data_IF_213836229573
#
_entry.id   IF_213836229573
#
_cell.length_a   1.000
_cell.length_b   1.000
_cell.length_c   1.000
_cell.angle_alpha   90.00
_cell.angle_beta   90.00
_cell.angle_gamma   90.00
#
_symmetry.space_group_name_H-M   'P 1'
#
loop_
_entity.id
_entity.type
_entity.pdbx_description
1 polymer ?
#
# COMPACT_ATOMS: atom_id res chain seq x y z
N UNK A 1 61.23 -2.69 -30.35
CA UNK A 1 62.11 -2.67 -29.49
C UNK A 1 61.85 -2.15 -28.14
N UNK A 2 61.56 -3.08 -27.20
CA UNK A 2 61.78 -2.84 -26.06
C UNK A 2 61.70 -3.73 -24.94
N UNK A 3 62.49 -4.05 -24.25
CA UNK A 3 62.86 -5.33 -23.41
C UNK A 3 62.32 -4.84 -22.44
N UNK A 4 61.83 -6.21 -21.58
CA UNK A 4 60.85 -6.26 -20.52
C UNK A 4 62.10 -6.76 -19.12
N UNK A 5 61.87 -6.24 -18.47
CA UNK A 5 62.82 -6.09 -17.04
C UNK A 5 62.25 -7.05 -16.15
N UNK A 6 63.17 -8.32 -16.00
CA UNK A 6 63.10 -8.98 -14.64
C UNK A 6 62.43 -8.59 -13.66
N UNK A 7 61.73 -8.96 -12.48
CA UNK A 7 61.02 -8.60 -11.21
C UNK A 7 62.80 -8.74 -10.32
N UNK A 8 63.20 -8.21 -9.51
CA UNK A 8 63.91 -8.41 -8.43
C UNK A 8 63.38 -9.65 -7.36
N UNK A 9 62.14 -10.23 -7.60
CA UNK A 9 62.10 -11.31 -6.47
C UNK A 9 62.42 -12.81 -6.99
N UNK A 10 62.85 -12.91 -7.95
CA UNK A 10 63.48 -14.05 -8.64
C UNK A 10 64.84 -14.22 -8.36
N UNK A 11 65.67 -13.86 -7.61
CA UNK A 11 66.84 -14.04 -7.60
C UNK A 11 67.01 -14.52 -6.06
N UNK A 12 65.82 -14.11 -5.07
CA UNK A 12 66.03 -14.43 -3.47
C UNK A 12 65.53 -15.69 -2.89
N UNK A 13 64.71 -16.27 -4.02
CA UNK A 13 64.00 -17.74 -4.21
C UNK A 13 65.22 -18.90 -4.32
N UNK A 14 66.06 -18.39 -5.00
CA UNK A 14 67.23 -19.68 -5.27
C UNK A 14 68.63 -19.31 -4.71
N UNK A 15 68.58 -18.53 -3.68
CA UNK A 15 69.62 -18.55 -2.54
C UNK A 15 69.32 -19.62 -1.33
N UNK A 16 68.10 -19.64 -1.16
CA UNK A 16 67.44 -20.29 0.28
C UNK A 16 67.20 -21.91 0.36
N UNK A 17 67.19 -21.84 -1.05
CA UNK A 17 67.45 -23.59 -1.37
C UNK A 17 68.61 -24.25 -1.30
N UNK A 18 69.69 -23.92 -0.79
CA UNK A 18 71.23 -24.36 -0.91
C UNK A 18 71.81 -24.48 0.20
N UNK A 19 70.79 -23.79 1.07
CA UNK A 19 71.61 -23.80 2.60
C UNK A 19 70.96 -25.05 3.39
N UNK A 20 70.25 -25.84 2.82
CA UNK A 20 69.26 -27.04 3.44
C UNK A 20 69.61 -28.16 3.66
N UNK A 21 70.79 -28.19 2.66
CA UNK A 21 71.69 -30.25 1.89
C UNK A 21 72.57 -30.11 3.09
N UNK A 22 73.25 -29.16 3.70
CA UNK A 22 74.82 -29.85 3.80
C UNK A 22 74.18 -29.39 5.81
N UNK A 23 74.08 -30.59 6.55
CA UNK A 23 73.62 -30.49 7.98
C UNK A 23 73.83 -31.96 8.46
N UNK A 24 75.03 -32.82 8.55
CA UNK A 24 75.03 -34.42 8.78
C UNK A 24 74.24 -34.53 10.04
N UNK A 25 74.11 -35.79 9.84
CA UNK A 25 73.77 -36.83 11.45
C UNK A 25 74.20 -36.78 12.18
N UNK A 26 73.68 -36.51 13.33
CA UNK A 26 73.83 -37.60 14.46
C UNK A 26 72.47 -38.31 15.33
N UNK A 27 72.77 -39.80 15.04
CA UNK A 27 71.47 -40.70 15.63
C UNK A 27 71.59 -40.67 17.00
N UNK A 28 70.39 -39.97 17.83
CA UNK A 28 70.31 -40.76 19.22
C UNK A 28 69.07 -41.36 18.98
N UNK A 29 69.27 -42.99 19.61
CA UNK A 29 68.15 -43.81 19.36
C UNK A 29 66.71 -43.29 20.33
N UNK A 30 65.60 -43.64 20.09
CA UNK A 30 64.37 -43.10 20.85
C UNK A 30 63.70 -44.47 20.37
N UNK A 31 63.37 -45.43 21.43
CA UNK A 31 63.07 -46.14 21.98
C UNK A 31 61.44 -46.82 20.60
N UNK A 32 61.24 -47.60 20.37
CA UNK A 32 60.33 -47.57 19.08
C UNK A 32 58.66 -47.32 19.45
N UNK A 33 59.13 -47.26 20.99
CA UNK A 33 57.25 -47.30 22.14
C UNK A 33 56.79 -45.86 21.80
N UNK A 34 58.30 -45.08 21.66
CA UNK A 34 57.41 -43.30 22.22
C UNK A 34 57.21 -43.14 20.99
N UNK A 35 57.45 -43.61 19.29
CA UNK A 35 56.75 -43.01 18.60
C UNK A 35 55.33 -43.42 17.94
N UNK A 36 54.70 -44.73 18.94
CA UNK A 36 53.93 -45.00 18.78
C UNK A 36 52.52 -44.50 19.56
N UNK A 37 52.82 -43.57 20.51
CA UNK A 37 52.23 -42.68 21.80
C UNK A 37 51.87 -41.49 21.08
N UNK A 38 52.62 -40.75 20.42
CA UNK A 38 53.00 -39.78 19.79
C UNK A 38 52.46 -39.67 18.53
N UNK A 39 51.92 -40.50 17.91
CA UNK A 39 51.26 -40.92 16.60
C UNK A 39 49.98 -41.31 16.86
N UNK A 40 49.45 -41.78 17.59
CA UNK A 40 48.06 -42.29 18.52
C UNK A 40 47.31 -41.09 19.28
N UNK A 41 48.46 -40.11 19.71
CA UNK A 41 47.56 -38.90 20.25
C UNK A 41 47.28 -37.68 19.08
N UNK A 42 48.09 -37.77 17.96
CA UNK A 42 48.30 -36.81 16.87
C UNK A 42 46.89 -37.03 16.21
N UNK A 43 46.34 -38.57 16.02
CA UNK A 43 45.49 -39.22 15.37
C UNK A 43 44.23 -38.88 16.07
N UNK A 44 44.26 -38.91 17.41
CA UNK A 44 42.95 -38.36 18.42
C UNK A 44 43.12 -36.89 18.01
N UNK A 45 43.65 -35.99 18.87
CA UNK A 45 43.48 -35.02 18.55
C UNK A 45 43.09 -34.78 17.00
N UNK A 46 43.68 -34.41 16.18
CA UNK A 46 42.89 -34.35 14.90
C UNK A 46 42.00 -35.05 14.63
N UNK A 47 41.21 -36.08 15.14
CA UNK A 47 39.83 -36.56 14.96
C UNK A 47 39.03 -35.83 15.98
N UNK A 48 39.40 -35.26 17.01
CA UNK A 48 38.72 -34.62 17.82
C UNK A 48 38.06 -32.96 17.41
N UNK A 49 39.27 -32.25 16.72
CA UNK A 49 39.21 -31.29 15.97
C UNK A 49 38.27 -30.85 14.57
N UNK A 50 38.71 -32.39 13.94
CA UNK A 50 37.53 -32.14 13.15
C UNK A 50 35.88 -32.72 13.63
N UNK A 51 35.52 -33.56 14.51
CA UNK A 51 34.65 -33.74 15.28
C UNK A 51 33.84 -32.22 15.89
N UNK A 52 34.83 -31.57 16.24
CA UNK A 52 34.54 -30.34 17.17
C UNK A 52 33.98 -29.27 16.04
N UNK A 53 34.84 -28.65 14.79
CA UNK A 53 34.37 -28.15 13.41
C UNK A 53 33.59 -28.87 13.07
N UNK A 54 33.15 -30.33 12.62
CA UNK A 54 32.20 -30.85 12.24
C UNK A 54 30.67 -30.45 13.32
N UNK A 55 31.06 -30.20 14.38
CA UNK A 55 29.79 -29.74 15.52
C UNK A 55 29.39 -28.18 15.10
N UNK A 56 30.56 -27.56 15.13
CA UNK A 56 30.70 -26.17 15.20
C UNK A 56 29.91 -25.41 13.77
N UNK A 57 30.20 -26.54 12.52
CA UNK A 57 29.84 -26.12 11.63
C UNK A 57 27.76 -26.59 11.23
N UNK A 58 28.00 -27.70 11.92
CA UNK A 58 26.32 -28.05 12.06
C UNK A 58 25.67 -27.09 12.99
N UNK A 59 25.91 -26.64 13.76
CA UNK A 59 25.27 -25.61 14.70
C UNK A 59 25.32 -24.48 14.46
N UNK A 60 26.30 -23.99 13.12
CA UNK A 60 26.48 -22.64 12.15
C UNK A 60 25.13 -23.16 11.51
N UNK A 61 25.24 -24.12 10.70
CA UNK A 61 23.87 -24.55 10.03
C UNK A 61 22.57 -24.66 10.36
N UNK A 62 22.57 -24.67 11.41
CA UNK A 62 21.21 -24.38 12.58
C UNK A 62 20.65 -23.08 13.13
N UNK A 63 21.51 -22.16 12.87
CA UNK A 63 21.52 -20.64 13.38
C UNK A 63 20.85 -19.71 11.87
N UNK A 64 20.03 -20.55 10.72
CA UNK A 64 19.06 -19.93 9.86
C UNK A 64 17.74 -20.22 10.69
N UNK A 65 18.10 -19.38 12.09
CA UNK A 65 16.75 -19.17 12.75
C UNK A 65 16.32 -17.63 11.42
N UNK A 66 15.94 -18.50 10.21
CA UNK A 66 15.40 -17.71 9.54
C UNK A 66 14.42 -16.90 10.06
N UNK A 67 14.16 -15.64 10.91
CA UNK A 67 13.30 -14.84 11.52
C UNK A 67 12.28 -15.07 9.85
N UNK A 68 10.72 -16.22 10.76
CA UNK A 68 10.21 -17.13 10.28
C UNK A 68 9.03 -15.61 9.65
N UNK A 69 8.91 -15.48 8.44
CA UNK A 69 8.24 -14.03 7.60
C UNK A 69 6.79 -14.08 8.45
N UNK A 70 6.42 -13.14 8.96
CA UNK A 70 5.29 -13.69 9.75
C UNK A 70 4.23 -13.51 8.52
N UNK A 71 3.07 -14.48 9.14
CA UNK A 71 2.44 -15.12 8.29
C UNK A 71 1.41 -13.77 7.55
N UNK A 72 0.87 -13.77 6.11
CA UNK A 72 0.19 -13.04 5.08
C UNK A 72 -0.67 -12.64 6.67
N UNK A 73 -1.78 -13.48 6.97
CA UNK A 73 -2.55 -13.40 7.87
C UNK A 73 -2.39 -12.45 9.04
N UNK A 74 -1.38 -13.20 9.83
CA UNK A 74 -0.97 -12.05 11.18
C UNK A 74 -0.64 -10.51 10.67
N UNK A 75 -0.18 -10.65 9.57
CA UNK A 75 0.28 -8.75 9.13
C UNK A 75 -1.21 -8.57 9.08
N UNK A 76 -2.04 -9.06 7.94
CA UNK A 76 -2.92 -8.26 7.69
C UNK A 76 -3.73 -7.80 8.61
N UNK A 77 -3.51 -9.16 9.64
CA UNK A 77 -4.70 -9.10 11.24
C UNK A 77 -4.35 -7.48 11.77
N UNK A 78 -2.93 -7.62 12.12
CA UNK A 78 -2.30 -6.20 12.44
C UNK A 78 -2.30 -4.95 12.07
N UNK A 79 -2.20 -5.01 10.34
CA UNK A 79 -2.83 -3.89 10.08
C UNK A 79 -4.44 -3.61 10.53
N UNK A 80 -4.80 -4.48 10.00
CA UNK A 80 -6.54 -4.24 10.35
C UNK A 80 -6.60 -3.50 11.58
N UNK A 81 -6.03 -3.77 12.43
CA UNK A 81 -5.70 -3.34 13.96
C UNK A 81 -5.40 -2.05 14.56
N UNK A 82 -4.95 -1.34 13.42
CA UNK A 82 -4.13 0.22 13.27
C UNK A 82 -5.15 0.83 12.37
N UNK A 83 -5.66 0.14 11.36
CA UNK A 83 -6.44 0.64 10.42
C UNK A 83 -7.82 1.16 10.89
N UNK A 84 -8.42 0.09 11.98
CA UNK A 84 -9.53 0.40 12.99
C UNK A 84 -9.15 1.99 13.67
N UNK A 85 -7.62 2.03 14.00
CA UNK A 85 -7.33 3.49 14.76
C UNK A 85 -7.46 4.47 13.87
N UNK A 86 -7.38 4.26 12.62
CA UNK A 86 -7.20 5.19 11.30
C UNK A 86 -5.63 5.55 11.72
N UNK A 87 -4.43 4.48 12.27
CA UNK A 87 -3.54 4.55 12.07
C UNK A 87 -2.62 4.22 10.86
N UNK A 88 -2.84 5.01 9.74
CA UNK A 88 -1.54 4.71 8.29
C UNK A 88 -0.75 4.27 8.11
N UNK A 89 -0.05 5.38 9.09
CA UNK A 89 1.57 5.05 8.91
C UNK A 89 2.04 3.70 9.37
N UNK A 90 1.49 3.20 10.41
CA UNK A 90 1.36 2.00 11.11
C UNK A 90 0.97 0.87 10.82
N UNK A 91 -0.14 1.16 9.93
CA UNK A 91 -0.74 -0.46 9.17
C UNK A 91 -0.57 -0.48 7.97
N UNK A 92 -0.15 0.80 6.85
CA UNK A 92 0.93 0.77 5.88
C UNK A 92 1.86 -0.45 5.41
N UNK A 93 3.11 -0.31 6.32
CA UNK A 93 4.57 -0.70 6.21
C UNK A 93 3.70 -2.86 6.16
N UNK A 94 2.98 -2.54 7.11
CA UNK A 94 2.26 -4.18 7.04
C UNK A 94 1.73 -4.76 6.01
N UNK A 95 0.83 -3.83 5.52
CA UNK A 95 -0.62 -4.41 4.28
C UNK A 95 0.84 -4.29 2.55
N UNK A 96 2.10 -3.72 3.06
CA UNK A 96 3.06 -3.53 2.27
C UNK A 96 3.77 -5.34 2.10
N UNK A 97 4.42 -5.40 3.42
CA UNK A 97 4.86 -6.71 3.42
C UNK A 97 4.18 -7.99 3.32
N UNK A 98 3.12 -7.87 3.40
CA UNK A 98 2.07 -8.97 2.96
C UNK A 98 1.91 -8.81 1.75
N UNK A 99 1.81 -7.85 1.34
CA UNK A 99 1.57 -7.75 -0.80
C UNK A 99 2.75 -8.46 -1.24
N UNK A 100 4.00 -8.81 -0.52
CA UNK A 100 4.83 -9.10 -1.21
C UNK A 100 4.96 -10.51 -1.59
N UNK A 101 4.38 -11.43 -0.29
CA UNK A 101 3.61 -12.61 -1.05
C UNK A 101 2.65 -12.73 -1.29
N UNK A 102 1.37 -11.82 -1.43
CA UNK A 102 0.06 -12.16 -2.56
C UNK A 102 0.05 -10.38 -3.05
N UNK A 103 0.56 -10.39 -4.44
CA UNK A 103 0.97 -8.61 -5.08
C UNK A 103 -0.13 -9.16 -5.51
N UNK A 104 -1.40 -10.09 -5.37
CA UNK A 104 -2.37 -9.96 -6.29
C UNK A 104 -3.96 -10.34 -5.68
N UNK A 105 -3.44 -10.27 -4.68
CA UNK A 105 -4.57 -10.24 -3.57
C UNK A 105 -6.03 -8.86 -3.58
N UNK A 106 -6.75 -8.94 -4.41
CA UNK A 106 -7.70 -7.68 -4.39
C UNK A 106 -7.69 -6.84 -3.09
N UNK A 107 -8.59 -7.68 -2.32
CA UNK A 107 -8.90 -7.07 -0.66
C UNK A 107 -7.54 -6.30 -0.44
N UNK A 108 -6.10 -7.04 -0.28
CA UNK A 108 -5.21 -6.51 0.36
C UNK A 108 -4.79 -5.22 -0.13
N UNK A 109 -5.02 -5.00 -1.94
CA UNK A 109 -4.45 -4.22 -2.23
C UNK A 109 -5.37 -2.83 -2.52
N UNK A 110 -6.66 -3.46 -2.00
CA UNK A 110 -7.65 -2.09 -1.55
C UNK A 110 -7.85 -1.69 0.10
N UNK A 111 -6.74 -2.10 1.14
CA UNK A 111 -6.60 -2.13 1.69
C UNK A 111 -5.34 -1.27 2.17
N UNK A 112 -3.84 -1.70 1.06
CA UNK A 112 -2.90 -0.42 0.96
C UNK A 112 -3.51 0.71 0.06
N UNK A 113 -4.40 0.74 -0.70
CA UNK A 113 -4.92 2.26 -1.30
C UNK A 113 -5.90 3.02 -0.37
N UNK A 114 -6.42 2.21 0.55
CA UNK A 114 -7.41 2.78 1.30
C UNK A 114 -6.08 3.57 2.55
N UNK A 115 -5.41 2.93 2.71
CA UNK A 115 -3.79 4.00 3.81
C UNK A 115 -3.66 4.98 3.28
N UNK A 116 -3.40 4.32 1.76
CA UNK A 116 -2.65 6.31 0.96
C UNK A 116 -3.50 7.00 1.11
N UNK A 117 -4.95 6.84 0.60
CA UNK A 117 -5.83 7.22 0.72
C UNK A 117 -6.05 8.67 2.49
N UNK A 118 -5.88 7.64 3.51
CA UNK A 118 -5.80 8.16 4.82
C UNK A 118 -4.71 9.29 4.71
N UNK A 119 -3.41 9.17 4.93
CA UNK A 119 -2.19 9.51 4.12
C UNK A 119 -2.39 10.82 3.51
N UNK A 120 -3.31 10.75 2.44
CA UNK A 120 -3.67 12.24 1.62
C UNK A 120 -4.43 12.71 2.66
N UNK A 121 -5.10 12.32 3.44
CA UNK A 121 -6.32 13.13 4.04
C UNK A 121 -5.36 14.18 5.60
N UNK A 122 -4.24 13.24 5.79
CA UNK A 122 -2.98 13.99 6.62
C UNK A 122 -2.37 15.06 6.12
N UNK A 123 -2.31 14.80 5.08
CA UNK A 123 -1.22 15.69 4.34
C UNK A 123 -2.11 16.89 4.46
N UNK A 124 -0.88 18.41 4.45
CA UNK A 124 -1.27 19.34 4.53
C UNK A 124 -1.20 20.25 2.84
N UNK A 125 -0.05 19.75 2.48
CA UNK A 125 0.47 20.10 0.91
C UNK A 125 -0.95 19.33 -0.42
N UNK A 126 -0.86 19.85 -1.31
CA UNK A 126 -1.82 19.45 -2.64
C UNK A 126 -1.28 18.90 -3.24
N UNK A 127 0.36 19.01 -3.49
CA UNK A 127 1.33 18.65 -4.26
C UNK A 127 1.27 16.85 -3.67
N UNK A 128 1.70 16.74 -2.24
CA UNK A 128 1.70 15.51 -1.27
C UNK A 128 0.36 14.91 -1.36
N UNK A 129 -0.56 15.46 -1.18
CA UNK A 129 -2.09 14.89 -1.60
C UNK A 129 -2.18 14.30 -2.76
N UNK A 130 -1.49 14.83 -3.95
CA UNK A 130 -1.87 14.38 -5.34
C UNK A 130 -0.77 13.25 -5.28
N UNK A 131 0.34 13.22 -4.93
CA UNK A 131 1.34 12.47 -4.80
C UNK A 131 1.07 10.71 -4.14
N UNK A 132 0.37 11.00 -3.17
CA UNK A 132 -0.53 10.26 -2.32
C UNK A 132 -1.71 9.41 -2.96
N UNK A 133 -2.10 10.52 -3.59
CA UNK A 133 -3.46 9.68 -4.45
C UNK A 133 -2.68 9.18 -5.11
N UNK A 134 -1.83 9.72 -6.43
CA UNK A 134 -1.68 8.69 -7.33
C UNK A 134 -1.05 7.24 -7.28
N UNK A 135 -0.33 7.05 -6.12
CA UNK A 135 -0.40 5.98 -5.62
C UNK A 135 -1.48 4.99 -5.29
N UNK A 136 -2.33 5.54 -4.80
CA UNK A 136 -3.58 4.95 -3.88
C UNK A 136 -4.31 4.80 -5.11
N UNK A 137 -4.09 5.71 -6.33
CA UNK A 137 -5.15 5.20 -7.86
C UNK A 137 -4.50 4.02 -8.21
N UNK A 138 -3.28 3.51 -8.80
CA UNK A 138 -2.50 2.43 -8.67
C UNK A 138 -2.70 1.24 -8.07
N UNK A 139 -2.58 1.44 -7.13
CA UNK A 139 -3.37 0.06 -5.31
C UNK A 139 -4.82 0.00 -6.07
N UNK A 140 -5.28 1.21 -6.57
CA UNK A 140 -7.06 0.70 -6.53
C UNK A 140 -7.25 0.16 -8.26
N UNK A 141 -6.50 0.45 -9.22
CA UNK A 141 -6.57 0.28 -10.30
C UNK A 141 -6.16 -1.58 -10.48
N UNK A 142 -5.20 -1.52 -9.91
CA UNK A 142 -4.49 -3.08 -9.84
C UNK A 142 -5.40 -3.87 -9.20
N UNK A 143 -6.22 -3.26 -8.23
CA UNK A 143 -7.38 -4.46 -6.80
C UNK A 143 -8.56 -4.50 -8.02
N UNK A 144 -8.98 -3.53 -8.77
CA UNK A 144 -10.17 -3.96 -9.81
C UNK A 144 -9.57 -4.82 -11.33
N UNK A 145 -8.33 -5.09 -11.16
CA UNK A 145 -7.61 -5.77 -12.47
C UNK A 145 -7.71 -7.09 -11.27
N UNK A 146 -7.38 -7.34 -9.85
CA UNK A 146 -7.46 -8.57 -10.27
C UNK A 146 -8.47 -9.07 -9.49
N UNK A 147 -9.69 -8.27 -8.94
CA UNK A 147 -11.09 -8.58 -8.20
C UNK A 147 -12.40 -8.31 -9.48
N UNK A 148 -12.15 -9.13 -10.58
CA UNK A 148 -13.35 -8.43 -11.60
C UNK A 148 -14.34 -8.91 -10.72
N UNK A 149 -14.96 -10.44 -9.75
CA UNK A 149 -16.15 -9.89 -9.37
C UNK A 149 -16.13 -9.39 -7.93
N UNK A 150 -15.18 -8.71 -7.35
CA UNK A 150 -15.04 -7.96 -6.16
C UNK A 150 -15.29 -6.74 -5.81
N UNK A 151 -16.56 -6.44 -5.46
CA UNK A 151 -17.73 -5.09 -5.37
C UNK A 151 -16.68 -4.42 -4.66
N UNK A 152 -15.83 -4.02 -3.84
CA UNK A 152 -15.20 -3.18 -3.34
C UNK A 152 -13.67 -2.94 -4.17
N UNK A 153 -13.21 -3.78 -4.95
CA UNK A 153 -11.85 -4.11 -5.84
C UNK A 153 -12.71 -3.34 -6.87
N UNK A 154 -13.77 -3.26 -7.62
CA UNK A 154 -14.16 -2.55 -8.51
C UNK A 154 -14.47 -1.00 -8.05
N UNK A 155 -14.94 -0.89 -7.09
CA UNK A 155 -15.31 0.34 -6.46
C UNK A 155 -14.28 1.33 -6.42
N UNK A 156 -12.70 0.78 -5.55
CA UNK A 156 -11.58 1.61 -5.40
C UNK A 156 -11.19 2.78 -6.20
N UNK A 157 -11.21 2.15 -7.57
CA UNK A 157 -10.77 3.53 -8.33
C UNK A 157 -11.69 4.78 -8.34
N UNK A 158 -12.73 4.39 -7.99
CA UNK A 158 -14.15 5.67 -7.76
C UNK A 158 -13.84 6.79 -6.32
N UNK A 159 -13.63 5.88 -5.91
CA UNK A 159 -13.49 6.43 -4.23
C UNK A 159 -12.34 7.21 -4.45
N UNK A 160 -11.39 6.86 -5.14
CA UNK A 160 -9.86 7.42 -4.96
C UNK A 160 -10.11 8.66 -5.65
N UNK A 161 -10.45 8.38 -7.18
CA UNK A 161 -10.28 9.49 -8.17
C UNK A 161 -11.46 10.13 -7.13
N UNK A 162 -12.55 10.24 -6.69
CA UNK A 162 -13.61 11.42 -5.95
C UNK A 162 -12.87 11.99 -5.22
N UNK A 163 -11.52 11.48 -3.89
CA UNK A 163 -10.75 11.86 -3.21
C UNK A 163 -9.92 13.00 -3.58
N UNK A 164 -9.41 12.69 -4.93
CA UNK A 164 -8.40 13.28 -5.63
C UNK A 164 -8.91 14.53 -6.26
N UNK A 165 -10.20 14.49 -6.59
CA UNK A 165 -10.73 15.23 -7.67
C UNK A 165 -10.24 16.83 -7.73
N UNK A 166 -11.12 17.48 -6.31
CA UNK A 166 -10.21 18.82 -5.51
C UNK A 166 -9.42 19.20 -6.01
N UNK A 167 -7.81 18.21 -6.61
CA UNK A 167 -6.57 18.89 -6.39
C UNK A 167 -5.93 18.52 -7.72
N UNK A 168 -7.13 17.76 -8.28
CA UNK A 168 -6.47 17.48 -9.78
C UNK A 168 -6.69 19.08 -10.99
N UNK A 169 -5.89 18.74 -11.99
CA UNK A 169 -5.89 19.99 -12.83
C UNK A 169 -7.18 19.95 -13.56
N UNK A 170 -7.85 20.46 -14.25
CA UNK A 170 -9.70 20.69 -14.70
C UNK A 170 -9.42 19.65 -15.80
N UNK A 171 -8.25 19.01 -16.71
CA UNK A 171 -8.66 18.31 -17.83
C UNK A 171 -8.80 16.70 -16.90
N UNK A 172 -8.14 16.74 -16.01
CA UNK A 172 -7.75 15.52 -15.82
C UNK A 172 -9.04 15.02 -14.36
N UNK A 173 -9.76 16.48 -14.18
CA UNK A 173 -11.14 15.96 -13.14
C UNK A 173 -12.29 15.62 -14.45
N UNK A 174 -12.23 16.36 -15.52
CA UNK A 174 -12.98 16.08 -16.69
C UNK A 174 -12.89 14.57 -17.03
N UNK A 175 -11.38 14.61 -17.55
CA UNK A 175 -11.34 12.89 -17.75
C UNK A 175 -11.42 11.70 -16.51
N UNK A 176 -11.46 12.07 -15.40
CA UNK A 176 -11.86 11.13 -14.17
C UNK A 176 -13.48 10.91 -14.11
N UNK A 177 -14.22 11.75 -14.27
CA UNK A 177 -15.61 11.71 -14.45
C UNK A 177 -16.54 10.59 -14.56
N UNK A 178 -15.79 10.32 -16.47
CA UNK A 178 -16.49 8.75 -17.05
C UNK A 178 -16.14 7.39 -16.05
N UNK A 179 -14.62 7.73 -15.81
CA UNK A 179 -14.03 6.35 -14.99
C UNK A 179 -14.62 6.34 -13.39
N UNK A 180 -15.48 7.51 -12.86
CA UNK A 180 -16.22 7.14 -11.35
C UNK A 180 -16.56 6.52 -11.85
N UNK A 181 -17.94 7.13 -13.16
CA UNK A 181 -18.83 6.20 -13.22
C UNK A 181 -19.30 4.70 -13.87
N UNK A 182 -17.81 4.25 -14.52
CA UNK A 182 -17.90 2.79 -14.89
C UNK A 182 -17.43 2.10 -13.55
N UNK A 183 -16.25 2.66 -12.63
CA UNK A 183 -16.22 1.57 -11.67
C UNK A 183 -17.18 1.70 -10.83
N UNK A 184 -18.24 2.96 -10.49
CA UNK A 184 -19.58 2.52 -9.84
C UNK A 184 -20.48 1.34 -10.54
N UNK A 185 -20.66 1.75 -11.57
CA UNK A 185 -21.75 0.70 -12.62
C UNK A 185 -21.06 -0.93 -11.93
N UNK A 186 -19.90 -1.03 -12.64
CA UNK A 186 -19.10 -1.99 -12.12
C UNK A 186 -19.31 -3.26 -11.04
N UNK A 187 -19.29 -1.70 -9.65
CA UNK A 187 -19.09 -2.32 -8.52
C UNK A 187 -21.28 -2.43 -8.13
N UNK A 188 -21.93 -2.08 -8.20
CA UNK A 188 -23.41 -1.79 -8.38
C UNK A 188 -23.92 -3.53 -9.09
N UNK A 189 -23.24 -3.24 -10.45
CA UNK A 189 -23.28 -5.11 -11.18
C UNK A 189 -23.16 -6.09 -10.41
N UNK A 190 -22.14 -5.83 -9.53
CA UNK A 190 -21.48 -7.17 -8.60
C UNK A 190 -22.67 -7.42 -7.04
N UNK A 191 -22.37 -5.84 -6.37
CA UNK A 191 -23.17 -5.81 -5.64
C UNK A 191 -24.11 -4.39 -5.37
N UNK A 192 -25.62 -4.55 -5.83
CA UNK A 192 -26.47 -3.49 -5.85
C UNK A 192 -26.77 -2.98 -4.46
N UNK A 193 -26.50 -3.66 -3.20
CA UNK A 193 -26.70 -3.34 -1.90
C UNK A 193 -24.99 -2.61 -1.66
N UNK A 194 -24.29 -1.86 -2.08
CA UNK A 194 -23.25 -1.17 -2.13
C UNK A 194 -23.63 0.06 -1.88
N UNK A 195 -23.89 0.17 0.01
CA UNK A 195 -24.24 1.90 0.33
C UNK A 195 -23.31 3.17 -0.22
N UNK A 196 -21.66 2.45 -0.42
CA UNK A 196 -20.75 3.28 -0.53
C UNK A 196 -20.85 3.41 -2.15
N UNK A 197 -21.23 2.43 -3.36
CA UNK A 197 -21.63 2.55 -4.55
C UNK A 197 -22.56 3.85 -4.71
N UNK A 198 -23.88 3.66 -4.12
CA UNK A 198 -24.86 4.63 -4.30
C UNK A 198 -24.33 5.88 -3.87
N UNK A 199 -23.69 5.96 -2.23
CA UNK A 199 -23.32 7.34 -2.23
C UNK A 199 -22.41 7.93 -3.58
N UNK A 200 -21.34 7.10 -3.77
CA UNK A 200 -20.40 7.72 -4.76
C UNK A 200 -21.39 8.22 -6.18
N UNK A 201 -21.96 7.62 -6.25
CA UNK A 201 -23.38 7.88 -7.53
C UNK A 201 -23.82 9.09 -7.69
N UNK A 202 -24.47 9.37 -6.54
CA UNK A 202 -25.30 10.25 -5.96
C UNK A 202 -24.52 11.64 -6.09
N UNK A 203 -23.20 11.53 -5.07
CA UNK A 203 -22.11 12.75 -5.38
C UNK A 203 -21.49 13.04 -6.83
N UNK A 204 -21.50 12.07 -7.44
CA UNK A 204 -21.57 12.05 -9.18
C UNK A 204 -22.40 13.13 -9.69
N UNK A 205 -23.74 12.63 -9.58
CA UNK A 205 -24.63 13.20 -10.19
C UNK A 205 -24.72 14.54 -9.47
N UNK A 206 -24.78 14.62 -8.41
CA UNK A 206 -24.95 16.59 -7.93
C UNK A 206 -23.92 16.75 -8.33
N UNK A 207 -22.50 16.47 -8.51
CA UNK A 207 -21.41 17.67 -8.67
C UNK A 207 -21.63 17.86 -10.25
N UNK A 208 -22.42 17.05 -11.40
CA UNK A 208 -22.32 17.33 -12.85
C UNK A 208 -23.45 17.60 -13.11
N UNK A 209 -24.99 17.82 -12.14
CA UNK A 209 -25.99 18.58 -11.85
C UNK A 209 -25.73 20.18 -11.80
N UNK A 210 -24.66 20.58 -10.92
CA UNK A 210 -24.08 21.98 -10.62
C UNK A 210 -23.13 22.55 -12.27
N UNK A 211 -23.15 21.47 -12.82
CA UNK A 211 -22.22 22.49 -14.22
C UNK A 211 -23.18 22.76 -15.10
N UNK A 212 -23.48 24.31 -15.47
CA UNK A 212 -24.33 25.16 -16.24
C UNK A 212 -23.77 24.47 -17.89
N UNK A 213 -24.98 24.17 -18.84
CA UNK A 213 -24.72 24.15 -20.49
C UNK A 213 -23.19 25.03 -21.07
N UNK A 214 -23.47 26.02 -20.40
CA UNK A 214 -21.72 26.96 -21.18
C UNK A 214 -20.61 26.16 -20.92
N UNK A 215 -20.57 25.67 -19.44
CA UNK A 215 -19.45 25.31 -19.19
C UNK A 215 -19.01 24.35 -19.66
N UNK A 216 -20.05 23.01 -19.19
CA UNK A 216 -19.81 21.88 -20.31
C UNK A 216 -20.13 21.99 -21.51
N UNK A 217 -20.33 22.52 -22.14
CA UNK A 217 -19.67 23.30 -23.86
C UNK A 217 -18.67 23.69 -24.24
N UNK A 218 -18.28 24.09 -23.23
CA UNK A 218 -17.02 24.89 -22.73
C UNK A 218 -15.35 23.79 -23.03
N UNK A 219 -16.11 23.06 -21.67
CA UNK A 219 -14.95 21.59 -21.61
C UNK A 219 -15.01 20.80 -22.83
N UNK A 220 -16.79 20.52 -23.06
CA UNK A 220 -16.50 19.31 -24.68
C UNK A 220 -15.66 19.85 -25.70
N UNK A 221 -15.50 20.99 -25.79
CA UNK A 221 -14.48 21.53 -26.90
C UNK A 221 -13.02 21.61 -26.16
N UNK A 222 -12.45 21.66 -25.17
CA UNK A 222 -11.43 21.83 -24.78
C UNK A 222 -10.76 20.08 -24.60
N UNK A 223 -11.11 19.59 -23.91
CA UNK A 223 -10.98 18.52 -22.54
C UNK A 223 -11.65 17.28 -22.78
N UNK A 224 -12.76 16.78 -23.63
CA UNK A 224 -13.87 16.40 -23.94
C UNK A 224 -15.50 15.98 -23.51
N UNK A 225 -16.09 15.44 -24.29
CA UNK A 225 -17.14 15.13 -23.51
C UNK A 225 -17.16 15.02 -22.13
N UNK A 226 -18.33 16.11 -21.05
CA UNK A 226 -18.23 16.06 -19.60
C UNK A 226 -19.86 15.23 -19.30
N UNK A 227 -19.63 13.95 -19.10
CA UNK A 227 -21.67 13.74 -18.89
C UNK A 227 -22.51 14.34 -18.24
N UNK A 228 -23.54 14.21 -18.19
CA UNK A 228 -24.83 14.87 -18.08
C UNK A 228 -24.90 14.73 -16.47
N UNK A 229 -24.82 15.17 -15.34
CA UNK A 229 -25.93 14.53 -13.84
C UNK A 229 -27.35 15.07 -13.79
N UNK A 230 -27.67 14.47 -13.11
CA UNK A 230 -29.32 14.82 -12.60
C UNK A 230 -29.15 15.21 -11.10
N UNK A 231 -30.06 16.11 -10.24
CA UNK A 231 -29.90 16.23 -9.06
C UNK A 231 -31.37 15.35 -8.38
N UNK A 232 -31.75 15.21 -9.42
CA UNK A 232 -33.29 14.28 -8.96
C UNK A 232 -32.47 12.72 -8.76
N UNK A 233 -31.58 11.90 -9.79
CA UNK A 233 -30.79 11.13 -9.12
C UNK A 233 -30.10 11.23 -8.57
N UNK A 234 -29.17 11.98 -7.87
CA UNK A 234 -28.41 12.05 -6.71
C UNK A 234 -29.09 11.94 -5.56
N UNK A 235 -30.62 12.70 -5.58
CA UNK A 235 -31.47 12.50 -4.36
C UNK A 235 -31.78 11.34 -3.95
N UNK A 236 -32.08 10.21 -5.03
CA UNK A 236 -32.55 9.06 -5.29
C UNK A 236 -31.68 8.03 -4.33
N UNK A 237 -30.51 7.80 -5.18
CA UNK A 237 -29.25 7.24 -5.02
C UNK A 237 -29.15 7.92 -3.70
N UNK A 238 -28.85 9.01 -2.99
CA UNK A 238 -28.05 8.79 -1.62
C UNK A 238 -29.78 8.33 -1.00
N UNK A 239 -30.76 8.27 -1.20
CA UNK A 239 -32.01 7.72 -0.23
C UNK A 239 -31.69 6.34 -0.10
N UNK A 240 -31.22 5.52 -1.56
CA UNK A 240 -30.73 4.42 -1.27
C UNK A 240 -29.67 3.98 -0.90
N UNK A 241 -28.58 4.50 -0.56
CA UNK A 241 -27.46 4.44 0.32
C UNK A 241 -27.85 4.34 2.18
N UNK A 242 -28.83 5.73 1.98
CA UNK A 242 -29.22 5.92 3.36
C UNK A 242 -30.15 4.46 4.20
N UNK A 243 -30.93 4.16 3.18
CA UNK A 243 -31.81 2.84 3.32
C UNK A 243 -30.49 1.54 3.41
N UNK A 244 -30.17 1.18 2.74
CA UNK A 244 -29.22 0.40 2.58
C UNK A 244 -28.11 0.51 4.31
N UNK A 245 -27.29 1.71 4.18
CA UNK A 245 -26.24 1.74 5.96
C UNK A 245 -27.13 3.17 6.50
N UNK A 246 -27.84 2.81 7.34
CA UNK A 246 -28.58 4.33 8.21
C UNK A 246 -27.60 4.65 8.43
N UNK A 247 -26.23 4.05 9.13
CA UNK A 247 -25.49 4.52 10.07
C UNK A 247 -24.05 5.47 10.09
N UNK A 248 -24.10 5.62 8.69
CA UNK A 248 -22.77 6.57 7.79
C UNK A 248 -23.69 7.66 7.66
N UNK A 249 -22.76 8.81 8.54
CA UNK A 249 -23.19 10.21 8.62
C UNK A 249 -23.07 10.62 7.44
N UNK A 250 -22.26 10.47 6.55
CA UNK A 250 -21.69 11.03 5.33
C UNK A 250 -22.84 10.74 4.23
N UNK A 251 -24.06 9.78 4.22
CA UNK A 251 -24.92 9.63 3.37
C UNK A 251 -26.12 11.09 3.81
N UNK A 252 -26.23 11.34 4.81
CA UNK A 252 -27.40 12.38 5.50
C UNK A 252 -26.68 13.85 5.27
N UNK A 253 -25.36 14.15 5.52
CA UNK A 253 -24.65 15.53 4.95
C UNK A 253 -24.67 15.60 3.32
N UNK A 254 -24.46 14.50 2.63
CA UNK A 254 -24.80 14.63 0.89
C UNK A 254 -26.02 14.71 0.67
N UNK A 255 -26.76 14.12 1.06
CA UNK A 255 -28.58 14.38 1.23
C UNK A 255 -28.93 16.22 1.25
N UNK A 256 -28.43 16.96 2.32
CA UNK A 256 -28.22 17.83 2.89
C UNK A 256 -28.03 18.56 1.67
N UNK A 257 -26.89 18.26 1.21
CA UNK A 257 -26.23 19.00 0.12
C UNK A 257 -26.92 19.19 -0.71
N UNK A 258 -27.89 18.00 -1.39
CA UNK A 258 -28.34 17.92 -2.75
C UNK A 258 -29.33 18.90 -2.29
N UNK A 259 -30.62 18.51 -1.31
CA UNK A 259 -31.06 19.48 -0.98
C UNK A 259 -31.17 20.51 -1.07
N UNK A 260 -29.53 21.37 -0.48
CA UNK A 260 -29.35 22.91 -0.92
C UNK A 260 -29.37 23.14 -2.05
N UNK A 261 -28.87 22.69 -3.15
CA UNK A 261 -28.77 22.61 -4.36
C UNK A 261 -30.36 22.76 -5.01
N UNK A 262 -31.25 21.70 -4.77
CA UNK A 262 -32.41 21.99 -4.95
C UNK A 262 -33.09 22.98 -4.33
N UNK A 263 -32.56 24.32 -3.82
CA UNK A 263 -33.36 25.26 -3.46
C UNK A 263 -34.41 24.82 -1.64
N UNK A 264 -34.07 23.67 -1.12
CA UNK A 264 -34.92 22.82 -0.17
C UNK A 264 -34.54 23.02 0.66
N UNK A 265 -34.44 24.70 1.73
CA UNK A 265 -33.05 24.80 2.75
C UNK A 265 -33.76 24.11 3.53
N UNK A 266 -35.30 23.64 3.84
CA UNK A 266 -35.34 23.11 5.39
C UNK A 266 -35.18 22.00 5.78
N UNK A 267 -35.15 20.92 4.91
CA UNK A 267 -35.07 19.41 4.34
C UNK A 267 -33.24 19.80 4.34
N UNK A 268 -32.55 20.37 4.02
CA UNK A 268 -31.21 20.80 3.87
C UNK A 268 -30.37 20.76 5.07
N UNK A 269 -30.91 21.83 5.98
CA UNK A 269 -30.81 21.96 6.82
C UNK A 269 -31.30 20.89 8.21
N UNK A 270 -32.19 19.83 7.84
CA UNK A 270 -32.59 18.71 8.78
C UNK A 270 -31.58 17.44 8.36
N UNK A 271 -31.69 17.51 7.35
CA UNK A 271 -30.62 16.37 6.87
C UNK A 271 -28.85 16.87 7.30
N UNK A 272 -28.21 17.55 6.85
CA UNK A 272 -27.37 17.98 7.97
C UNK A 272 -26.54 18.31 9.02
N UNK A 273 -28.24 18.71 9.84
CA UNK A 273 -28.09 18.55 11.31
C UNK A 273 -27.96 16.98 12.13
N UNK A 274 -28.93 16.60 10.97
CA UNK A 274 -28.79 14.72 11.80
C UNK A 274 -27.42 14.12 11.32
N UNK A 275 -26.65 14.19 10.03
CA UNK A 275 -25.22 14.18 10.13
C UNK A 275 -24.33 14.88 10.83
N UNK A 276 -24.25 15.62 11.36
CA UNK A 276 -23.67 16.47 12.27
C UNK A 276 -23.51 16.24 13.73
N UNK A 277 -24.90 15.20 13.80
CA UNK A 277 -25.06 14.42 15.20
C UNK A 277 -24.82 13.72 15.24
N UNK A 278 -24.15 12.80 14.24
CA UNK A 278 -23.86 11.14 14.53
C UNK A 278 -22.64 11.85 15.27
N UNK A 279 -21.97 10.30 15.43
CA UNK A 279 -20.28 10.30 15.81
C UNK A 279 -19.79 10.15 14.58
N UNK A 280 -18.60 10.28 14.84
CA UNK A 280 -17.19 9.83 13.82
C UNK A 280 -17.23 8.58 13.47
N UNK A 281 -16.81 7.90 12.91
CA UNK A 281 -16.99 6.62 12.56
C UNK A 281 -15.66 6.01 11.42
N UNK A 282 -15.37 7.10 10.49
CA UNK A 282 -14.42 7.22 9.29
C UNK A 282 -13.63 8.25 9.54
N UNK A 283 -12.77 7.81 9.05
CA UNK A 283 -11.16 9.01 8.94
C UNK A 283 -11.60 10.19 8.08
N UNK A 284 -12.72 10.18 7.21
CA UNK A 284 -13.23 11.35 6.15
C UNK A 284 -14.33 12.27 7.13
N UNK A 285 -14.77 11.79 8.42
CA UNK A 285 -16.30 11.78 8.49
C UNK A 285 -15.90 13.37 9.31
N UNK A 286 -14.74 13.92 9.94
CA UNK A 286 -14.63 15.64 10.08
C UNK A 286 -14.57 16.17 9.24
N UNK A 287 -13.68 15.86 8.14
CA UNK A 287 -13.87 16.61 6.69
C UNK A 287 -15.34 16.39 6.13
N UNK A 288 -16.20 15.76 6.39
CA UNK A 288 -17.68 15.47 5.57
C UNK A 288 -18.63 16.73 6.54
N UNK A 289 -18.08 16.47 7.91
CA UNK A 289 -19.20 17.26 8.80
C UNK A 289 -18.76 18.93 8.76
N UNK A 290 -17.40 18.94 8.22
CA UNK A 290 -16.91 20.37 7.64
C UNK A 290 -17.75 21.03 6.92
N UNK A 291 -17.84 20.42 5.64
CA UNK A 291 -18.83 20.61 4.17
C UNK A 291 -20.27 20.87 4.39
N UNK A 292 -20.70 19.81 5.81
CA UNK A 292 -22.08 20.06 6.07
C UNK A 292 -22.07 21.60 6.81
N UNK A 293 -21.36 21.97 7.63
CA UNK A 293 -21.43 23.30 8.22
C UNK A 293 -21.20 24.45 7.21
N UNK A 294 -20.26 24.28 6.05
CA UNK A 294 -19.94 24.86 5.18
C UNK A 294 -21.67 25.15 4.15
N UNK A 295 -22.01 24.48 4.24
CA UNK A 295 -23.41 24.15 3.41
C UNK A 295 -24.13 25.06 4.31
N UNK A 296 -24.61 24.76 5.51
CA UNK A 296 -25.44 25.74 6.20
C UNK A 296 -25.40 27.18 6.59
N UNK A 297 -24.15 27.51 6.82
CA UNK A 297 -24.00 28.79 6.37
C UNK A 297 -24.03 29.56 5.01
N UNK A 298 -24.33 28.82 4.06
CA UNK A 298 -24.89 29.55 3.03
C UNK A 298 -26.14 29.21 2.50
N UNK A 299 -26.75 29.11 3.64
CA UNK A 299 -28.54 28.28 3.36
C UNK A 299 -29.71 29.79 3.98
#
# INVERSE_FOLDING_TARGET
MRAAAVSPLEHQAKVRRRKLLNGGAKTAGMRSADLSIVSLHNVLMKSLIYRLFAVATAALLLIDVGSAAESVDILVEKGKAFERKFQAKDALPLYLSAEKAEPKNPELLVRIARQYRYLMTDASDNHEKLRLGYIALDYSKRAAACGPKDCDAQLAPAITLGKMLPYLPTKEQVAASPRIKESVDKALAIDPRSDNAWHILGRWNRVLAEVSSAKRFVAGLIYGQLPKGSIEEAEQDMKKAIAINPHRLMHYIELGRIYAQMGRKEEARQFINKGLAMPDTEKDDPETKQRGRETLAKL
#
